data_IF_612636636653
#
_entry.id   IF_612636636653
#
_cell.length_a   1.000
_cell.length_b   1.000
_cell.length_c   1.000
_cell.angle_alpha   90.00
_cell.angle_beta   90.00
_cell.angle_gamma   90.00
#
_symmetry.space_group_name_H-M   'P 1'
#
loop_
_entity.id
_entity.type
_entity.pdbx_description
1 polymer ?
#
# COMPACT_ATOMS: atom_id res chain seq x y z
N UNK A 1 9.87 6.25 -6.91
CA UNK A 1 10.40 4.83 -7.33
C UNK A 1 12.11 5.01 -6.96
N UNK A 2 12.82 5.43 -6.05
CA UNK A 2 14.23 5.52 -5.60
C UNK A 2 15.00 4.02 -5.37
N UNK A 3 14.12 3.20 -4.84
CA UNK A 3 14.62 2.36 -4.39
C UNK A 3 14.01 0.72 -5.48
N UNK A 4 13.18 0.94 -6.08
CA UNK A 4 12.68 0.06 -7.07
C UNK A 4 12.08 -0.65 -6.41
N UNK A 5 11.25 -0.30 -5.33
CA UNK A 5 10.55 -0.74 -4.10
C UNK A 5 8.90 -1.76 -5.19
N UNK A 6 8.74 -2.46 -4.77
CA UNK A 6 7.94 -3.69 -5.82
C UNK A 6 6.40 -2.86 -4.62
N UNK A 7 4.59 -2.98 -5.32
CA UNK A 7 3.68 -3.00 -4.44
C UNK A 7 3.59 -3.75 -3.41
N UNK A 8 3.94 -4.94 -3.65
CA UNK A 8 4.13 -5.31 -2.03
C UNK A 8 4.62 -4.74 -0.75
N UNK A 9 6.04 -4.50 -1.37
CA UNK A 9 7.00 -3.74 0.17
C UNK A 9 5.70 -2.33 0.42
N UNK A 10 5.69 -1.83 -0.63
CA UNK A 10 5.01 -0.43 -0.06
C UNK A 10 3.36 -1.02 1.04
N UNK A 11 2.85 -1.87 0.40
CA UNK A 11 1.38 -2.14 0.80
C UNK A 11 1.76 -3.07 2.12
N UNK A 12 3.08 -3.66 2.75
CA UNK A 12 3.69 -4.28 4.08
C UNK A 12 4.08 -3.48 5.08
N UNK A 13 4.59 -2.08 4.43
CA UNK A 13 4.67 -1.37 5.32
C UNK A 13 4.00 -0.48 6.62
N UNK A 14 3.62 -0.64 7.83
CA UNK A 14 2.63 0.12 8.96
C UNK A 14 2.52 1.58 8.42
N UNK A 15 1.40 2.04 7.93
CA UNK A 15 0.85 3.37 7.74
C UNK A 15 -0.10 3.83 8.84
N UNK A 16 0.46 4.80 9.63
CA UNK A 16 -0.03 5.71 10.63
C UNK A 16 -1.49 5.52 10.47
N UNK A 17 -2.43 5.26 11.75
CA UNK A 17 -3.89 5.35 11.19
C UNK A 17 -4.46 6.47 12.25
N UNK A 18 -5.50 7.29 11.74
CA UNK A 18 -5.93 7.72 11.06
C UNK A 18 -5.23 8.69 9.66
N UNK A 19 -4.76 7.90 8.30
CA UNK A 19 -3.74 9.07 7.64
C UNK A 19 -4.27 8.69 6.05
N UNK A 20 -4.28 9.76 5.54
CA UNK A 20 -4.58 9.59 3.96
C UNK A 20 -3.12 8.85 3.14
N UNK A 21 -2.01 8.01 3.63
CA UNK A 21 -1.48 7.56 3.51
C UNK A 21 -1.60 6.08 3.40
N UNK A 22 -2.98 5.56 3.77
CA UNK A 22 -3.64 4.69 4.18
C UNK A 22 -4.37 3.57 2.84
N UNK A 23 -4.54 5.24 1.77
CA UNK A 23 -5.12 4.81 0.80
C UNK A 23 -3.60 4.49 -0.01
N UNK A 24 -2.95 5.21 0.06
CA UNK A 24 -1.69 5.05 -1.34
C UNK A 24 -1.23 3.04 -0.41
N UNK A 25 -1.33 2.62 0.37
CA UNK A 25 -0.90 1.59 1.14
C UNK A 25 -1.72 0.36 0.31
N UNK A 26 -3.22 0.92 0.69
CA UNK A 26 -4.30 0.10 0.08
C UNK A 26 -4.56 0.06 -1.54
N UNK A 27 -4.06 1.07 -2.33
CA UNK A 27 -3.61 1.01 -3.62
C UNK A 27 -2.81 -0.18 -4.25
N UNK A 28 -1.61 0.01 -3.90
CA UNK A 28 -0.06 -0.92 -3.31
C UNK A 28 -0.89 -2.75 -3.38
N UNK A 29 -1.86 -2.53 -2.24
CA UNK A 29 -2.23 -4.00 -1.65
C UNK A 29 -3.26 -4.68 -3.06
N UNK A 30 -4.08 -3.54 -3.81
CA UNK A 30 -4.81 -4.04 -4.50
C UNK A 30 -3.61 -4.07 -6.07
N UNK A 31 -2.91 -3.39 -6.71
CA UNK A 31 -1.78 -3.99 -7.40
C UNK A 31 -1.14 -5.34 -7.05
N UNK A 32 -0.61 -6.00 -6.11
CA UNK A 32 -0.05 -7.06 -5.68
C UNK A 32 -0.95 -8.08 -5.61
N UNK A 33 -1.66 -8.09 -4.64
CA UNK A 33 -2.52 -8.96 -3.74
C UNK A 33 -3.83 -9.20 -5.15
N UNK A 34 -4.43 -8.00 -5.59
CA UNK A 34 -5.88 -8.00 -6.56
C UNK A 34 -6.71 -7.55 -5.94
N UNK A 35 -6.72 -7.77 -4.26
CA UNK A 35 -7.82 -6.74 -3.47
C UNK A 35 -7.08 -6.22 -2.58
N UNK A 36 -7.87 -4.81 -2.04
CA UNK A 36 -7.33 -4.19 -1.00
C UNK A 36 -8.51 -4.22 0.04
N UNK A 37 -8.31 -4.09 1.35
CA UNK A 37 -8.86 -4.46 2.79
C UNK A 37 -10.37 -3.33 2.91
N UNK A 38 -9.92 -2.08 2.69
CA UNK A 38 -11.38 -1.21 2.46
C UNK A 38 -11.68 0.16 1.40
N UNK A 39 -11.88 -0.75 0.14
CA UNK A 39 -12.00 0.00 -1.02
C UNK A 39 -13.66 -0.56 -0.80
#
# INVERSE_FOLDING_TARGET
MEYGASCEDVARVCHAHPTVAEAFREANLAAYFGKPINF
#
